data_IF_367983762884
#
_entry.id   IF_367983762884
#
_cell.length_a   1.000
_cell.length_b   1.000
_cell.length_c   1.000
_cell.angle_alpha   90.00
_cell.angle_beta   90.00
_cell.angle_gamma   90.00
#
_symmetry.space_group_name_H-M   'P 1'
#
loop_
_entity.id
_entity.type
_entity.pdbx_description
1 polymer ?
#
# COMPACT_ATOMS: atom_id res chain seq x y z
N UNK A 1 -21.33 13.24 -19.21
CA UNK A 1 -19.56 13.82 -18.70
C UNK A 1 -19.41 15.61 -19.30
N UNK A 2 -20.80 16.00 -20.55
CA UNK A 2 -20.07 17.05 -20.66
C UNK A 2 -20.52 18.61 -20.31
N UNK A 3 -21.58 18.08 -18.82
CA UNK A 3 -21.88 19.32 -18.07
C UNK A 3 -20.95 19.78 -17.25
N UNK A 4 -19.90 19.26 -16.36
CA UNK A 4 -18.58 19.34 -16.13
C UNK A 4 -17.88 20.48 -16.63
N UNK A 5 -17.71 20.26 -17.86
CA UNK A 5 -16.84 21.42 -18.98
C UNK A 5 -17.17 22.56 -19.26
N UNK A 6 -18.34 22.63 -19.05
CA UNK A 6 -19.02 24.28 -18.88
C UNK A 6 -18.80 24.95 -17.75
N UNK A 7 -18.04 24.68 -16.54
CA UNK A 7 -18.47 25.58 -15.35
C UNK A 7 -16.74 26.36 -15.49
N UNK A 8 -16.52 27.44 -14.99
CA UNK A 8 -15.36 28.64 -15.33
C UNK A 8 -14.42 27.85 -13.99
N UNK A 9 -14.19 26.32 -13.96
CA UNK A 9 -13.22 26.24 -12.86
C UNK A 9 -12.07 25.25 -13.67
N UNK A 10 -11.27 26.08 -12.87
CA UNK A 10 -9.65 24.94 -13.39
C UNK A 10 -9.28 23.57 -13.22
N UNK A 11 -9.16 22.91 -14.07
CA UNK A 11 -9.04 21.39 -14.67
C UNK A 11 -8.38 20.78 -13.38
N UNK A 12 -7.38 22.04 -12.84
CA UNK A 12 -6.38 21.33 -11.56
C UNK A 12 -7.13 21.31 -10.57
N UNK A 13 -8.12 22.36 -10.38
CA UNK A 13 -8.84 22.68 -9.05
C UNK A 13 -10.01 20.95 -9.25
N UNK A 14 -10.89 20.82 -10.00
CA UNK A 14 -11.19 19.50 -9.92
C UNK A 14 -10.29 18.94 -10.14
N UNK A 15 -9.59 18.25 -10.26
CA UNK A 15 -8.76 16.94 -9.94
C UNK A 15 -8.13 16.91 -8.39
N UNK A 16 -7.82 18.18 -7.56
CA UNK A 16 -7.70 18.08 -6.72
C UNK A 16 -8.71 18.05 -5.50
N UNK A 17 -9.66 18.59 -5.89
CA UNK A 17 -11.04 18.58 -5.21
C UNK A 17 -11.73 16.58 -5.02
N UNK A 18 -11.48 16.22 -6.47
CA UNK A 18 -11.57 14.80 -6.12
C UNK A 18 -10.70 14.32 -5.77
N UNK A 19 -9.43 14.42 -5.82
CA UNK A 19 -8.42 13.02 -5.04
C UNK A 19 -8.46 13.39 -3.69
N UNK A 20 -8.64 14.89 -2.98
CA UNK A 20 -9.03 14.92 -1.97
C UNK A 20 -10.04 14.58 -1.18
N UNK A 21 -10.97 14.36 -1.82
CA UNK A 21 -12.34 13.87 -1.52
C UNK A 21 -12.45 12.42 -1.58
N UNK A 22 -11.51 11.55 -2.55
CA UNK A 22 -11.54 10.16 -1.65
C UNK A 22 -10.42 10.02 -1.22
N UNK A 23 -9.13 10.04 -1.08
CA UNK A 23 -8.33 10.62 0.25
C UNK A 23 -9.29 10.74 1.49
N UNK A 24 -9.70 11.97 1.90
CA UNK A 24 -10.42 11.77 3.00
C UNK A 24 -11.37 10.52 3.26
N UNK A 25 -12.08 10.59 2.76
CA UNK A 25 -13.21 9.23 2.72
C UNK A 25 -12.61 7.70 3.02
N UNK A 26 -10.70 7.42 2.57
CA UNK A 26 -10.30 6.16 2.85
C UNK A 26 -10.05 6.61 4.45
N UNK A 27 -9.38 7.80 4.82
CA UNK A 27 -8.87 8.20 5.73
C UNK A 27 -9.35 7.92 7.09
N UNK A 28 -10.89 8.47 6.93
CA UNK A 28 -12.24 8.64 7.68
C UNK A 28 -12.87 6.96 7.64
N UNK A 29 -12.91 6.21 6.74
CA UNK A 29 -12.82 4.30 7.13
C UNK A 29 -11.76 3.81 8.34
N UNK A 30 -10.50 4.73 7.90
CA UNK A 30 -8.98 3.69 8.60
C UNK A 30 -9.36 4.44 10.35
N UNK A 31 -9.82 5.52 10.11
CA UNK A 31 -10.05 5.94 12.05
C UNK A 31 -11.12 5.12 12.47
N UNK A 32 -12.05 5.07 11.79
CA UNK A 32 -13.54 4.03 11.63
C UNK A 32 -13.03 2.66 12.68
N UNK A 33 -12.49 2.03 11.58
CA UNK A 33 -11.72 0.56 11.79
C UNK A 33 -10.76 0.65 12.95
N UNK A 34 -10.15 2.27 13.72
CA UNK A 34 -9.22 2.10 14.75
C UNK A 34 -9.76 2.19 15.95
N UNK A 35 -10.85 3.14 15.78
CA UNK A 35 -11.64 3.61 17.37
C UNK A 35 -12.41 1.63 17.05
N UNK A 36 -12.91 1.00 16.23
CA UNK A 36 -13.80 -0.29 16.87
C UNK A 36 -12.70 -1.29 17.15
N UNK A 37 -11.48 -0.99 16.45
CA UNK A 37 -10.33 -1.99 17.28
C UNK A 37 -10.26 -1.86 18.95
N UNK A 38 -9.69 -0.71 18.82
CA UNK A 38 -9.45 0.00 20.28
C UNK A 38 -10.93 -0.46 21.17
N UNK A 39 -11.76 -0.10 20.73
CA UNK A 39 -13.35 -0.27 21.73
C UNK A 39 -12.66 -1.97 21.95
N UNK A 40 -12.87 -2.80 21.29
CA UNK A 40 -12.16 -4.23 21.30
C UNK A 40 -11.35 -4.68 21.78
N UNK A 41 -10.38 -3.67 22.00
CA UNK A 41 -9.07 -4.12 23.23
C UNK A 41 -9.21 -3.79 24.13
N UNK A 42 -9.86 -2.71 24.71
CA UNK A 42 -10.45 -2.37 25.73
C UNK A 42 -11.27 -2.86 26.56
N UNK A 43 -11.74 -3.46 25.84
CA UNK A 43 -13.09 -4.75 26.06
C UNK A 43 -12.63 -5.91 27.16
N UNK A 44 -11.53 -6.09 26.36
CA UNK A 44 -10.85 -7.90 26.70
C UNK A 44 -9.02 -6.99 27.88
N UNK A 45 -9.61 -5.90 28.22
CA UNK A 45 -7.94 -5.51 28.85
C UNK A 45 -6.67 -5.90 28.10
N UNK A 46 -6.55 -6.07 27.15
CA UNK A 46 -5.54 -6.41 26.36
C UNK A 46 -4.73 -5.13 25.56
N UNK A 47 -5.11 -3.80 26.01
CA UNK A 47 -4.75 -2.62 25.28
C UNK A 47 -3.25 -2.43 24.97
N UNK A 48 -2.87 -2.50 23.83
CA UNK A 48 -1.39 -2.15 23.38
C UNK A 48 -1.52 -0.64 22.80
N UNK A 49 -1.32 0.46 23.27
CA UNK A 49 -1.51 1.50 22.24
C UNK A 49 -0.55 1.74 21.52
N UNK A 50 0.62 1.28 21.72
CA UNK A 50 2.15 1.31 20.90
C UNK A 50 1.61 0.74 18.84
N UNK A 51 1.45 -0.66 19.66
CA UNK A 51 0.59 -1.75 18.44
C UNK A 51 0.06 -1.02 17.44
N UNK A 52 -1.01 -0.46 18.05
CA UNK A 52 -2.34 -0.30 17.31
C UNK A 52 -2.43 1.01 16.82
N UNK A 53 -1.26 1.66 17.36
CA UNK A 53 -0.68 3.17 16.27
C UNK A 53 0.03 2.58 15.39
N UNK A 54 0.88 1.81 15.43
CA UNK A 54 2.30 1.90 14.35
C UNK A 54 1.12 0.75 13.46
N UNK A 55 -0.12 -0.04 14.18
CA UNK A 55 -0.79 -0.38 13.12
C UNK A 55 -1.76 0.38 11.91
N UNK A 56 -1.96 1.52 12.61
CA UNK A 56 -2.42 2.56 12.01
C UNK A 56 -1.78 3.09 10.99
N UNK A 57 -0.28 3.83 11.40
CA UNK A 57 0.37 4.32 10.73
C UNK A 57 0.50 3.66 9.32
N UNK A 58 0.67 2.18 9.38
CA UNK A 58 1.14 1.30 8.30
C UNK A 58 -0.13 1.36 6.87
N UNK A 59 -1.76 1.61 7.85
CA UNK A 59 -2.61 0.81 6.95
C UNK A 59 -2.76 2.78 6.19
N UNK A 60 -2.23 4.09 7.00
CA UNK A 60 -2.75 5.21 6.39
C UNK A 60 -1.82 4.89 5.50
N UNK A 61 -0.26 4.43 5.37
CA UNK A 61 0.53 4.79 4.46
C UNK A 61 0.63 4.49 2.96
N UNK A 62 0.07 2.64 3.89
CA UNK A 62 -0.01 1.97 2.53
C UNK A 62 -1.05 2.46 1.26
N UNK A 63 -2.12 3.06 2.73
CA UNK A 63 -3.62 3.48 1.51
C UNK A 63 -2.79 4.99 1.01
N UNK A 64 -2.24 5.80 1.31
CA UNK A 64 -1.69 6.72 0.50
C UNK A 64 -1.04 6.65 -0.99
N UNK A 65 -0.07 5.05 -0.09
CA UNK A 65 0.66 5.14 -1.69
C UNK A 65 -0.33 4.13 -2.84
N UNK A 66 -1.25 3.27 -2.64
CA UNK A 66 -2.06 2.92 -3.43
C UNK A 66 -2.61 3.47 -4.40
N UNK A 67 -3.15 4.49 -3.52
CA UNK A 67 -4.30 5.57 -4.06
C UNK A 67 -3.58 6.23 -4.77
N UNK A 68 -1.94 6.87 -4.77
CA UNK A 68 -1.37 7.79 -5.74
C UNK A 68 -1.19 7.07 -6.65
N UNK A 69 -0.62 5.43 -6.81
CA UNK A 69 -0.97 4.93 -7.70
C UNK A 69 -1.99 4.57 -8.70
N UNK A 70 -3.09 4.04 -8.09
CA UNK A 70 -4.33 4.31 -8.71
C UNK A 70 -4.55 5.26 -9.50
N UNK A 71 -4.67 7.25 -8.90
CA UNK A 71 -4.38 8.05 -8.75
C UNK A 71 -3.39 8.27 -10.61
N UNK A 72 -2.83 8.10 -10.55
CA UNK A 72 -1.81 7.96 -11.92
C UNK A 72 -2.68 6.77 -12.87
N UNK A 73 -2.56 5.89 -12.40
CA UNK A 73 -3.15 5.04 -13.50
C UNK A 73 -4.46 5.31 -14.02
N UNK A 74 -5.29 6.37 -13.49
CA UNK A 74 -6.50 6.77 -13.94
C UNK A 74 -6.07 7.79 -14.98
N UNK A 75 -5.30 8.57 -14.95
CA UNK A 75 -4.67 9.86 -15.60
C UNK A 75 -3.93 9.16 -16.72
N UNK A 76 -3.93 8.01 -16.95
CA UNK A 76 -2.61 7.50 -18.00
C UNK A 76 -4.54 6.88 -19.11
N UNK A 77 -4.86 6.62 -18.45
CA UNK A 77 -6.46 5.61 -18.75
C UNK A 77 -7.32 5.97 -19.48
N UNK A 78 -7.69 7.19 -19.04
CA UNK A 78 -9.20 8.27 -19.03
C UNK A 78 -9.78 7.46 -19.02
N UNK A 79 -10.38 6.36 -18.75
CA UNK A 79 -11.35 5.02 -19.31
C UNK A 79 -11.51 4.36 -17.84
N UNK A 80 -12.58 4.36 -16.68
CA UNK A 80 -12.86 3.77 -15.55
C UNK A 80 -13.23 2.24 -15.77
N UNK A 81 -13.48 2.24 -16.94
CA UNK A 81 -13.37 0.27 -16.77
C UNK A 81 -12.14 -0.22 -17.13
N UNK A 82 -10.92 0.53 -17.82
CA UNK A 82 -9.41 0.30 -17.89
C UNK A 82 -8.45 0.35 -16.90
N UNK A 83 -9.35 1.28 -16.04
CA UNK A 83 -8.24 1.29 -14.62
C UNK A 83 -7.88 0.23 -14.28
N UNK A 84 -8.57 -0.78 -13.85
CA UNK A 84 -8.49 -1.35 -12.70
C UNK A 84 -7.25 -2.79 -13.48
N UNK A 85 -7.50 -3.00 -14.76
CA UNK A 85 -7.07 -3.72 -15.20
C UNK A 85 -5.40 -3.40 -15.51
N UNK A 86 -5.13 -1.75 -16.14
CA UNK A 86 -4.05 -1.05 -16.15
C UNK A 86 -3.04 -1.23 -14.17
N UNK A 87 -4.14 -0.87 -13.48
CA UNK A 87 -3.44 -1.27 -12.13
C UNK A 87 -3.03 -2.50 -12.26
N UNK A 88 -3.47 -3.63 -12.02
CA UNK A 88 -3.18 -4.94 -12.00
C UNK A 88 -1.78 -4.93 -12.33
N UNK A 89 -1.99 -4.94 -13.81
CA UNK A 89 -1.25 -5.03 -14.80
C UNK A 89 0.49 -4.59 -14.74
N UNK A 90 0.15 -3.18 -13.96
CA UNK A 90 1.74 -2.54 -13.85
C UNK A 90 2.34 -2.70 -12.02
N UNK A 91 1.13 -3.15 -11.60
CA UNK A 91 1.76 -4.02 -10.13
C UNK A 91 2.72 -5.62 -10.73
N UNK A 92 1.86 -6.13 -11.17
CA UNK A 92 2.07 -7.28 -10.93
C UNK A 92 3.34 -7.51 -12.17
N UNK A 93 3.01 -7.05 -13.46
CA UNK A 93 4.15 -7.42 -14.21
C UNK A 93 5.27 -7.47 -14.02
N UNK A 94 6.28 -6.11 -13.16
CA UNK A 94 7.41 -6.28 -12.35
C UNK A 94 7.41 -7.09 -11.72
N UNK A 95 6.95 -7.70 -10.67
CA UNK A 95 7.00 -9.31 -10.04
C UNK A 95 7.01 -10.29 -10.93
N UNK A 96 6.19 -10.40 -12.50
CA UNK A 96 6.27 -11.60 -12.93
C UNK A 96 7.43 -11.50 -13.74
N UNK A 97 8.06 -10.66 -14.09
CA UNK A 97 8.93 -10.43 -14.98
C UNK A 97 10.58 -10.64 -14.14
N UNK A 98 10.20 -10.42 -12.89
CA UNK A 98 11.61 -10.46 -11.74
C UNK A 98 11.59 -12.08 -12.01
N UNK A 99 10.44 -12.35 -11.39
CA UNK A 99 10.38 -14.04 -11.33
C UNK A 99 11.11 -14.70 -12.40
N UNK A 100 10.49 -14.46 -13.54
CA UNK A 100 10.88 -15.23 -15.26
C UNK A 100 12.71 -14.67 -15.22
N UNK A 101 12.76 -13.77 -15.15
CA UNK A 101 14.54 -13.10 -14.73
C UNK A 101 15.31 -14.20 -14.33
N UNK A 102 14.91 -14.74 -12.55
CA UNK A 102 15.19 -15.25 -11.49
C UNK A 102 15.55 -16.77 -12.23
N UNK A 103 13.77 -17.10 -12.75
CA UNK A 103 13.84 -18.43 -12.98
C UNK A 103 14.93 -19.34 -14.01
N UNK A 104 15.20 -18.24 -15.51
CA UNK A 104 15.86 -18.41 -15.92
C UNK A 104 17.56 -18.23 -16.05
N UNK A 105 18.18 -17.15 -14.87
CA UNK A 105 19.53 -17.32 -15.00
C UNK A 105 19.61 -18.29 -13.70
N UNK A 106 19.11 -18.71 -13.12
CA UNK A 106 18.88 -20.23 -12.47
C UNK A 106 19.61 -21.67 -13.25
N UNK A 107 18.78 -21.44 -14.31
CA UNK A 107 19.08 -22.34 -15.20
C UNK A 107 20.51 -22.42 -16.07
N UNK A 108 21.22 -21.31 -15.95
CA UNK A 108 22.62 -20.86 -17.13
C UNK A 108 23.39 -20.38 -15.78
N UNK A 109 23.24 -19.82 -14.36
CA UNK A 109 24.62 -19.78 -13.69
C UNK A 109 24.57 -20.59 -12.43
N UNK A 110 25.47 -21.30 -12.31
CA UNK A 110 25.50 -22.13 -11.30
C UNK A 110 26.05 -22.22 -9.68
N UNK A 111 24.96 -21.92 -8.72
CA UNK A 111 24.96 -21.53 -7.56
C UNK A 111 24.75 -19.93 -6.89
N UNK A 112 23.79 -19.66 -8.12
CA UNK A 112 22.47 -18.43 -7.81
C UNK A 112 21.82 -18.84 -6.50
N UNK A 113 22.39 -18.33 -5.79
CA UNK A 113 20.51 -18.34 -4.41
C UNK A 113 20.03 -17.78 -4.98
N UNK A 114 18.58 -18.30 -4.59
CA UNK A 114 17.31 -17.85 -4.44
C UNK A 114 16.82 -16.54 -4.02
N UNK A 115 17.74 -15.58 -3.88
CA UNK A 115 17.81 -14.49 -3.20
C UNK A 115 18.16 -13.37 -3.12
N UNK A 116 18.02 -12.58 -4.77
CA UNK A 116 18.30 -11.63 -4.33
C UNK A 116 16.47 -10.36 -4.70
N UNK A 117 16.68 -9.77 -3.40
CA UNK A 117 15.10 -9.77 -3.11
C UNK A 117 15.31 -7.59 -4.32
N UNK A 118 16.30 -7.56 -4.60
CA UNK A 118 16.52 -6.28 -5.36
C UNK A 118 15.45 -5.70 -6.08
N UNK A 119 14.67 -6.35 -7.14
CA UNK A 119 13.72 -5.97 -7.84
C UNK A 119 12.08 -6.10 -7.57
N UNK A 120 12.14 -7.14 -5.97
CA UNK A 120 10.86 -6.96 -5.39
C UNK A 120 10.62 -5.87 -4.93
N UNK A 121 11.64 -5.11 -4.85
CA UNK A 121 11.43 -3.33 -4.25
C UNK A 121 10.31 -2.52 -5.09
N UNK A 122 10.56 -3.39 -6.27
CA UNK A 122 9.68 -2.20 -7.12
C UNK A 122 8.26 -2.65 -7.20
N UNK A 123 7.53 -3.19 -6.87
CA UNK A 123 6.02 -4.76 -6.43
C UNK A 123 5.82 -4.01 -4.98
N UNK A 124 5.52 -3.07 -4.61
CA UNK A 124 4.99 -2.78 -3.24
C UNK A 124 4.15 -3.42 -2.89
N UNK A 125 3.02 -4.62 -3.60
CA UNK A 125 2.41 -5.09 -2.73
C UNK A 125 2.74 -6.41 -2.38
N UNK A 126 3.85 -7.21 -3.24
CA UNK A 126 4.83 -8.36 -2.71
C UNK A 126 5.48 -7.76 -1.08
N UNK A 127 6.25 -6.94 -1.21
CA UNK A 127 6.99 -6.24 -0.44
C UNK A 127 6.42 -6.19 1.11
N UNK A 128 4.96 -5.66 0.83
CA UNK A 128 4.05 -5.22 1.89
C UNK A 128 3.58 -6.63 2.76
N UNK A 129 2.86 -8.12 1.77
CA UNK A 129 2.79 -8.69 2.29
C UNK A 129 3.68 -9.54 3.29
N UNK A 130 4.93 -9.71 2.53
CA UNK A 130 6.74 -9.66 3.34
C UNK A 130 6.64 -9.55 4.36
N UNK A 131 6.27 -7.98 4.59
CA UNK A 131 5.93 -7.46 6.13
C UNK A 131 5.58 -7.95 7.20
N UNK A 132 4.66 -8.91 7.04
CA UNK A 132 3.53 -9.24 8.34
C UNK A 132 3.75 -8.46 9.33
N UNK A 133 3.59 -7.35 9.86
CA UNK A 133 3.06 -6.91 10.92
C UNK A 133 1.55 -7.70 11.68
N UNK A 134 1.93 -8.54 13.02
CA UNK A 134 0.66 -9.45 13.52
C UNK A 134 1.29 -9.14 14.65
N UNK A 135 0.10 -10.15 15.24
CA UNK A 135 0.04 -10.67 16.53
C UNK A 135 0.26 -11.87 16.23
N UNK A 136 1.51 -12.91 16.79
CA UNK A 136 1.12 -14.55 17.03
C UNK A 136 1.23 -15.47 18.45
N UNK A 137 0.28 -15.89 18.42
CA UNK A 137 0.62 -16.74 19.85
C UNK A 137 1.89 -17.25 19.70
N UNK A 138 2.43 -17.38 21.14
CA UNK A 138 4.13 -18.03 21.58
C UNK A 138 3.61 -19.07 22.62
N UNK A 139 3.37 -20.52 21.93
CA UNK A 139 3.07 -21.37 23.35
C UNK A 139 1.64 -21.42 23.95
N UNK A 140 1.29 -22.05 24.98
CA UNK A 140 -0.12 -21.98 25.17
C UNK A 140 -0.84 -20.47 26.15
N UNK A 141 -0.10 -19.79 26.33
CA UNK A 141 -0.36 -18.34 27.35
C UNK A 141 0.03 -17.21 26.93
N UNK A 142 0.99 -16.98 25.64
CA UNK A 142 1.88 -15.97 24.99
C UNK A 142 1.07 -15.33 24.06
N UNK A 143 0.62 -13.87 23.90
CA UNK A 143 0.62 -13.46 22.75
C UNK A 143 1.80 -12.57 22.73
N UNK A 144 2.55 -12.82 21.17
CA UNK A 144 3.60 -11.84 21.07
C UNK A 144 3.25 -10.85 19.93
N UNK A 145 3.47 -9.74 19.92
CA UNK A 145 3.55 -8.77 19.00
C UNK A 145 4.65 -8.09 18.45
N UNK A 146 4.08 -8.91 17.11
CA UNK A 146 5.25 -8.59 15.99
C UNK A 146 5.69 -6.68 15.19
N UNK A 147 6.69 -6.37 15.56
CA UNK A 147 6.90 -4.79 15.59
C UNK A 147 7.79 -4.24 14.39
N UNK A 148 7.21 -3.77 13.43
CA UNK A 148 8.41 -3.00 12.02
C UNK A 148 9.57 -2.85 12.78
N UNK A 149 10.90 -3.42 11.84
CA UNK A 149 11.84 -2.95 11.90
C UNK A 149 12.03 -1.30 11.02
N UNK A 150 13.07 -0.58 11.63
CA UNK A 150 13.30 0.77 11.43
C UNK A 150 13.60 0.71 9.51
N UNK A 151 14.36 -0.34 9.02
CA UNK A 151 14.48 -0.81 7.57
C UNK A 151 13.30 -0.95 6.92
N UNK A 152 11.70 -1.33 7.69
CA UNK A 152 10.72 -1.06 6.76
C UNK A 152 10.01 -0.12 7.14
N UNK A 153 10.48 0.60 8.10
CA UNK A 153 9.50 2.20 8.25
C UNK A 153 10.45 3.10 7.15
N UNK A 154 11.57 2.61 6.64
CA UNK A 154 12.48 3.42 6.08
C UNK A 154 11.68 3.16 4.50
N UNK A 155 11.09 1.84 3.96
CA UNK A 155 11.03 1.64 3.09
C UNK A 155 9.67 2.02 3.10
N UNK A 156 8.88 1.77 3.75
CA UNK A 156 7.05 2.35 3.87
C UNK A 156 7.12 3.60 3.21
N UNK A 157 7.72 4.42 4.03
CA UNK A 157 8.20 5.65 3.92
C UNK A 157 8.75 6.26 2.53
N UNK A 158 9.61 5.48 2.01
CA UNK A 158 9.99 5.94 0.44
C UNK A 158 8.56 5.26 -0.85
N UNK A 159 7.46 3.95 -0.33
CA UNK A 159 6.78 4.24 -0.95
C UNK A 159 5.55 5.18 -0.59
N UNK A 160 5.46 5.70 0.44
CA UNK A 160 4.59 6.73 0.40
C UNK A 160 4.82 7.76 -0.16
N UNK A 161 5.81 8.01 -0.25
CA UNK A 161 6.64 9.20 -1.12
C UNK A 161 6.25 9.15 -2.60
N UNK A 162 6.62 8.25 -2.86
CA UNK A 162 6.28 7.45 -4.22
C UNK A 162 4.74 7.90 -4.90
N UNK A 163 4.21 7.01 -3.44
CA UNK A 163 2.68 7.45 -3.91
C UNK A 163 2.07 8.89 -3.75
N UNK A 164 2.44 10.04 -3.13
CA UNK A 164 2.75 11.01 -3.61
C UNK A 164 3.28 11.73 -4.88
N UNK A 165 3.79 11.61 -5.16
CA UNK A 165 4.77 12.05 -6.49
C UNK A 165 4.24 11.66 -7.91
N UNK A 166 3.00 10.65 -7.45
CA UNK A 166 2.70 10.02 -8.54
C UNK A 166 1.25 10.77 -8.49
N UNK A 167 0.66 11.16 -7.54
CA UNK A 167 -1.02 11.96 -7.64
C UNK A 167 -0.45 13.29 -7.83
N UNK A 168 0.67 13.97 -7.66
CA UNK A 168 1.08 15.49 -8.44
C UNK A 168 1.06 15.52 -10.27
#
# INVERSE_FOLDING_TARGET
>A
TGMMAALPVKRGAMYTSAFAGGLTAMLASDVLVFLTALLAEAGINALNMPFLLQWLAIIVMMNVTFYGFAAFCAMLTGSLAVLPLVYVLLEVVVAVVEQMVHSLLQLFVFGMSSGSDALTFLSPPIKLIAMQPGTYIVGDTGIAFAYITNEQWLLLSCYCAAGIVFAV
#
